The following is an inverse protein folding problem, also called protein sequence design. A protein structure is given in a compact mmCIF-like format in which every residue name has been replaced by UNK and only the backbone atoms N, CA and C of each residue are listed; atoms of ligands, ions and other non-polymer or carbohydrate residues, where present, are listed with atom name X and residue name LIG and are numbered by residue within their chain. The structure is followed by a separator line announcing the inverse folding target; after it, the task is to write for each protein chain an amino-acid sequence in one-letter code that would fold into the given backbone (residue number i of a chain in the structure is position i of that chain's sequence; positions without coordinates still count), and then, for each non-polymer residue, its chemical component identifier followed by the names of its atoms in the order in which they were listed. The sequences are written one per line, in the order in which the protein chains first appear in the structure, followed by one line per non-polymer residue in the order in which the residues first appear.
data_IF_085163057580
#
_entry.id   IF_085163057580
#
_cell.length_a   1.000
_cell.length_b   1.000
_cell.length_c   1.000
_cell.angle_alpha   90.00
_cell.angle_beta   90.00
_cell.angle_gamma   90.00
#
_symmetry.space_group_name_H-M   'P 1'
#
loop_
_entity.id
_entity.type
_entity.pdbx_description
1 polymer ?
#
# COMPACT_ATOMS: atom_id res chain seq x y z
N UNK A 1 -1.03 -12.44 -6.39
CA UNK A 1 -0.37 -12.10 -6.79
C UNK A 1 -0.70 -11.46 -7.88
N UNK A 2 0.05 -10.35 -8.44
CA UNK A 2 -0.07 -9.04 -9.74
C UNK A 2 1.11 -9.00 -10.17
N UNK A 3 0.84 -8.27 -11.63
CA UNK A 3 1.27 -7.65 -12.34
C UNK A 3 1.74 -6.07 -12.61
N UNK A 4 3.04 -5.71 -13.09
CA UNK A 4 3.70 -4.30 -13.45
C UNK A 4 5.02 -4.89 -14.40
N UNK A 5 3.88 -4.40 -15.97
CA UNK A 5 5.20 -5.39 -16.82
C UNK A 5 5.62 -6.96 -16.92
N UNK A 6 6.83 -6.37 -16.95
CA UNK A 6 7.19 -8.27 -16.79
C UNK A 6 7.58 -8.72 -15.20
N UNK A 7 7.17 -7.47 -13.95
CA UNK A 7 7.69 -8.16 -12.79
C UNK A 7 6.23 -9.00 -12.18
N UNK A 8 6.62 -10.07 -11.27
CA UNK A 8 5.06 -10.50 -10.54
C UNK A 8 5.49 -9.87 -9.15
N UNK A 9 4.33 -9.61 -8.21
CA UNK A 9 4.72 -9.13 -6.91
C UNK A 9 3.54 -9.96 -6.92
N UNK A 10 3.77 -10.54 -5.49
CA UNK A 10 2.81 -11.94 -4.19
C UNK A 10 2.16 -10.91 -3.58
N UNK A 11 2.84 -9.85 -3.10
CA UNK A 11 1.91 -8.53 -1.90
C UNK A 11 1.94 -7.43 -2.50
N UNK A 12 1.21 -6.21 -2.09
CA UNK A 12 1.40 -5.00 -2.07
C UNK A 12 2.38 -4.76 -1.43
N UNK A 13 3.24 -5.12 -0.26
CA UNK A 13 4.21 -4.90 0.63
C UNK A 13 5.75 -5.19 -0.61
N UNK A 14 5.40 -6.06 -0.78
CA UNK A 14 6.46 -6.18 -2.01
C UNK A 14 6.88 -5.44 -2.94
N UNK A 15 5.91 -5.14 -3.73
CA UNK A 15 5.57 -4.01 -5.08
C UNK A 15 5.75 -2.33 -3.91
N UNK A 16 5.27 -2.18 -2.98
CA UNK A 16 5.74 -0.93 -2.33
C UNK A 16 7.34 -0.39 -2.01
N UNK A 17 7.75 -1.98 -1.37
CA UNK A 17 9.42 -1.84 -0.99
C UNK A 17 10.13 -2.00 -2.09
N UNK A 18 9.36 -2.62 -3.18
CA UNK A 18 10.62 -3.18 -4.65
C UNK A 18 10.40 -1.70 -4.95
N UNK A 19 9.18 -0.86 -5.43
CA UNK A 19 9.48 0.64 -5.52
C UNK A 19 10.36 1.72 -5.28
N UNK A 20 10.40 1.31 -3.95
CA UNK A 20 11.01 2.41 -2.92
C UNK A 20 12.24 1.99 -3.25
N UNK A 21 13.22 0.84 -3.23
CA UNK A 21 14.17 0.52 -3.40
C UNK A 21 14.72 1.09 -5.20
N UNK A 22 13.75 1.02 -6.24
CA UNK A 22 13.67 1.53 -7.52
C UNK A 22 14.00 3.38 -7.26
N UNK A 23 13.47 3.57 -6.61
CA UNK A 23 13.03 5.50 -6.79
C UNK A 23 14.79 5.38 -5.88
N UNK A 24 15.56 4.69 -5.40
CA UNK A 24 16.58 5.34 -4.33
C UNK A 24 17.65 4.91 -5.48
N UNK A 25 17.34 4.30 -6.40
CA UNK A 25 18.18 3.60 -7.33
C UNK A 25 19.59 2.25 -6.53
N UNK A 26 18.46 2.07 -5.74
CA UNK A 26 18.93 0.91 -4.77
C UNK A 26 18.74 -0.65 -5.39
N UNK A 27 19.21 -0.87 -6.44
CA UNK A 27 18.49 -2.10 -7.62
C UNK A 27 18.86 -3.50 -6.47
N UNK A 28 19.71 -3.71 -5.58
CA UNK A 28 20.52 -4.71 -5.36
C UNK A 28 19.09 -4.92 -4.19
N UNK A 29 18.57 -3.97 -3.54
CA UNK A 29 17.74 -4.49 -2.60
C UNK A 29 16.47 -4.35 -3.57
N UNK A 30 16.22 -3.91 -4.24
CA UNK A 30 15.00 -3.83 -5.07
C UNK A 30 14.81 -5.35 -5.34
N UNK A 31 16.20 -6.27 -6.14
CA UNK A 31 16.07 -7.18 -6.83
C UNK A 31 15.96 -8.61 -5.76
N UNK A 32 16.68 -8.29 -3.89
CA UNK A 32 16.21 -8.86 -2.79
C UNK A 32 14.84 -8.78 -2.49
N UNK A 33 14.00 -7.55 -2.79
CA UNK A 33 12.97 -7.44 -2.61
C UNK A 33 11.75 -8.45 -3.46
N UNK A 34 12.00 -8.51 -4.66
CA UNK A 34 11.42 -9.39 -5.83
C UNK A 34 11.65 -10.90 -5.25
N UNK A 35 12.61 -11.30 -4.90
CA UNK A 35 13.00 -12.58 -4.64
C UNK A 35 12.33 -13.23 -3.05
N UNK A 36 12.16 -11.46 -2.05
CA UNK A 36 11.75 -12.30 -1.20
C UNK A 36 10.30 -12.93 -0.92
N UNK A 37 10.33 -13.83 0.05
CA UNK A 37 8.95 -14.62 0.08
C UNK A 37 7.85 -14.27 0.80
N UNK A 38 8.61 -13.19 1.78
CA UNK A 38 7.36 -13.26 2.86
C UNK A 38 6.97 -11.39 3.55
N UNK A 39 5.69 -10.84 3.23
CA UNK A 39 5.78 -9.61 3.54
C UNK A 39 6.57 -8.55 4.61
N UNK A 40 7.34 -9.68 5.75
CA UNK A 40 8.08 -9.26 7.12
C UNK A 40 9.26 -8.98 6.41
N UNK A 41 9.96 -10.50 5.52
CA UNK A 41 11.79 -10.17 4.61
C UNK A 41 11.22 -8.87 3.65
N UNK A 42 10.02 -8.90 2.73
CA UNK A 42 10.27 -7.15 2.12
C UNK A 42 9.86 -5.94 2.86
N UNK A 43 9.33 -6.09 3.74
CA UNK A 43 9.60 -4.74 4.94
C UNK A 43 10.80 -4.67 5.22
N UNK A 44 11.35 -5.70 5.82
CA UNK A 44 12.98 -5.46 6.27
C UNK A 44 13.64 -4.88 5.57
N UNK A 45 13.81 -5.44 4.32
CA UNK A 45 14.65 -5.22 3.12
C UNK A 45 14.40 -3.96 2.76
N UNK A 46 13.09 -3.17 2.62
CA UNK A 46 12.69 -1.92 2.47
C UNK A 46 13.30 -0.63 3.38
N UNK A 47 13.46 -1.58 4.76
CA UNK A 47 13.82 -0.55 6.37
C UNK A 47 15.68 0.10 5.63
N UNK A 48 16.51 -1.53 5.01
CA UNK A 48 17.64 -0.81 4.80
C UNK A 48 18.00 -0.47 3.00
N UNK A 49 16.71 0.46 2.34
CA UNK A 49 17.51 0.83 1.27
C UNK A 49 18.31 1.95 1.20
N UNK A 50 18.87 2.17 0.90
CA UNK A 50 20.23 3.42 0.82
C UNK A 50 20.38 3.90 -0.96
N UNK A 51 20.72 4.65 -1.04
CA UNK A 51 20.94 6.40 -0.34
C UNK A 51 19.03 5.93 -0.07
N UNK A 52 18.73 6.83 1.21
CA UNK A 52 17.16 7.37 1.81
C UNK A 52 16.65 8.51 2.03
N UNK A 53 16.24 9.21 1.19
CA UNK A 53 15.33 10.17 1.46
C UNK A 53 14.12 10.48 2.44
N UNK A 54 13.67 10.64 3.21
CA UNK A 54 12.41 10.50 3.67
C UNK A 54 11.30 11.68 3.51
N UNK A 55 11.89 12.63 2.83
CA UNK A 55 11.21 13.99 2.10
C UNK A 55 10.98 13.18 0.77
N UNK A 56 11.68 13.02 -0.10
CA UNK A 56 11.61 12.00 -1.16
C UNK A 56 10.27 10.82 -1.30
N UNK A 57 10.52 10.16 -0.47
CA UNK A 57 9.54 8.90 0.16
C UNK A 57 8.15 9.35 0.20
N UNK A 58 8.31 10.51 1.17
CA UNK A 58 6.89 11.01 1.62
C UNK A 58 5.89 11.64 0.84
N UNK A 59 6.92 12.28 -0.47
CA UNK A 59 6.04 12.94 -1.67
C UNK A 59 5.59 12.03 -2.66
N UNK A 60 5.82 10.74 -2.43
CA UNK A 60 5.56 9.47 -3.89
C UNK A 60 4.97 8.44 -2.78
N UNK A 61 5.15 8.02 -1.58
CA UNK A 61 4.50 6.87 -0.61
C UNK A 61 3.08 6.41 -0.71
N UNK A 62 2.39 7.43 -0.94
CA UNK A 62 0.98 7.24 -1.45
C UNK A 62 0.53 6.73 -2.67
N UNK A 63 1.17 7.57 -4.12
CA UNK A 63 0.86 7.51 -4.70
C UNK A 63 1.54 5.84 -5.52
N UNK A 64 2.40 5.19 -4.68
CA UNK A 64 2.87 3.94 -5.05
C UNK A 64 1.79 3.14 -4.38
N UNK A 65 1.55 3.52 -3.34
CA UNK A 65 0.54 2.43 -2.65
C UNK A 65 -0.91 2.27 -3.69
N UNK A 66 -1.49 3.66 -4.14
CA UNK A 66 -2.40 3.26 -5.16
C UNK A 66 -2.00 2.52 -6.38
N UNK A 67 -1.23 2.80 -6.40
CA UNK A 67 -0.54 2.06 -7.81
C UNK A 67 -0.54 0.58 -7.34
N UNK A 68 -0.20 0.04 -6.26
CA UNK A 68 -0.45 -1.49 -5.78
C UNK A 68 -1.68 -1.90 -5.60
N UNK A 69 -2.12 -1.02 -5.20
CA UNK A 69 -3.27 -0.94 -4.93
C UNK A 69 -4.49 -1.44 -5.81
N UNK A 70 -4.22 -0.61 -7.15
CA UNK A 70 -4.61 -0.56 -8.50
C UNK A 70 -4.82 -2.00 -9.72
N UNK A 71 -3.16 -2.02 -9.17
CA UNK A 71 -2.67 -3.60 -9.96
C UNK A 71 -3.57 -4.34 -9.26
N UNK A 72 -3.08 -4.82 -8.13
CA UNK A 72 -4.12 -5.93 -7.54
C UNK A 72 -5.35 -6.10 -7.52
N UNK A 73 -6.05 -4.72 -7.66
CA UNK A 73 -7.72 -4.86 -7.46
C UNK A 73 -8.07 -4.91 -8.73
N UNK A 74 -7.73 -4.48 -9.21
CA UNK A 74 -7.94 -4.38 -11.04
C UNK A 74 -8.00 -5.51 -11.98
N UNK A 75 -6.49 -6.65 -11.26
CA UNK A 75 -6.62 -8.10 -11.71
C UNK A 75 -7.08 -8.90 -11.23
N UNK A 76 -7.42 -9.03 -9.92
CA UNK A 76 -8.09 -9.95 -8.87
C UNK A 76 -9.59 -9.57 -8.85
N UNK A 77 -10.84 -10.28 -9.23
CA UNK A 77 -12.25 -9.79 -9.62
C UNK A 77 -12.94 -10.34 -7.96
N UNK A 78 -12.60 -11.02 -7.68
CA UNK A 78 -12.36 -11.25 -5.99
C UNK A 78 -12.24 -10.16 -4.73
N UNK A 79 -11.53 -9.58 -4.95
CA UNK A 79 -10.76 -8.55 -4.25
C UNK A 79 -11.16 -6.80 -4.82
N UNK A 80 -11.52 -6.48 -5.77
CA UNK A 80 -12.18 -5.88 -6.62
C UNK A 80 -13.95 -6.02 -5.89
N UNK A 81 -14.32 -6.84 -6.13
CA UNK A 81 -15.72 -6.58 -5.88
C UNK A 81 -16.14 -6.34 -4.22
N UNK A 82 -14.86 -7.17 -3.60
CA UNK A 82 -14.86 -6.67 -2.04
C UNK A 82 -14.67 -5.69 -2.15
N UNK A 83 -13.69 -4.61 -2.33
CA UNK A 83 -13.34 -3.31 -2.47
C UNK A 83 -14.73 -2.30 -2.72
N UNK A 84 -15.21 -2.53 -3.82
CA UNK A 84 -16.57 -1.89 -4.27
C UNK A 84 -17.50 -2.29 -3.12
N UNK A 85 -17.63 -2.91 -2.73
CA UNK A 85 -18.83 -4.06 -1.85
C UNK A 85 -18.59 -2.99 -0.54
N UNK A 86 -17.31 -2.04 -0.07
CA UNK A 86 -17.44 -1.03 1.02
C UNK A 86 -18.27 -0.31 0.80
N UNK A 87 -18.49 0.52 -0.25
CA UNK A 87 -19.95 1.37 -0.54
C UNK A 87 -19.23 2.74 0.02
N UNK A 88 -19.24 3.78 0.39
CA UNK A 88 -18.96 4.94 0.56
C UNK A 88 -17.92 4.94 2.45
N UNK A 89 -18.09 3.40 2.87
CA UNK A 89 -17.53 3.52 4.10
C UNK A 89 -16.09 4.02 4.32
N UNK A 90 -15.47 4.51 5.24
CA UNK A 90 -14.12 5.09 5.26
C UNK A 90 -13.50 3.46 5.67
N UNK A 91 -12.66 3.46 5.02
CA UNK A 91 -11.53 2.48 5.30
C UNK A 91 -10.34 2.90 6.14
N UNK A 92 -9.98 1.99 7.34
CA UNK A 92 -8.68 2.40 7.77
C UNK A 92 -8.00 0.94 8.60
N UNK A 93 -7.09 1.33 8.24
CA UNK A 93 -5.84 0.27 9.34
C UNK A 93 -5.80 0.48 10.71
N UNK A 94 -6.41 -0.12 11.34
CA UNK A 94 -6.38 0.50 13.36
C UNK A 94 -5.05 -0.37 13.34
N UNK A 95 -4.11 0.04 13.23
CA UNK A 95 -2.61 -0.23 13.55
C UNK A 95 -2.65 0.58 15.18
N UNK A 96 -2.07 0.48 16.55
CA UNK A 96 -1.30 0.92 17.17
C UNK A 96 -0.22 1.59 17.04
N UNK A 97 0.41 0.40 16.17
CA UNK A 97 2.04 0.43 16.00
C UNK A 97 2.51 1.13 14.80
N UNK A 98 1.29 1.37 13.45
CA UNK A 98 1.22 1.83 12.30
C UNK A 98 0.66 3.53 11.90
N UNK A 99 1.47 4.59 12.23
CA UNK A 99 1.07 5.83 12.44
C UNK A 99 1.17 5.92 10.81
N UNK A 100 1.98 5.67 9.66
CA UNK A 100 1.79 5.99 8.33
C UNK A 100 0.93 5.19 7.89
N UNK A 101 1.03 4.22 8.02
CA UNK A 101 -0.25 3.49 6.56
C UNK A 101 -1.19 3.16 7.43
N UNK A 102 -1.75 3.24 8.75
CA UNK A 102 -2.48 3.18 9.62
C UNK A 102 -2.95 4.19 10.37
N UNK A 103 -4.12 4.18 11.55
CA UNK A 103 -4.83 5.26 11.95
C UNK A 103 -3.63 5.91 13.18
N UNK A 104 -2.78 4.80 13.95
CA UNK A 104 -1.69 4.96 15.14
C UNK A 104 -2.39 3.77 16.43
N UNK A 105 -3.67 4.03 16.52
CA UNK A 105 -4.90 2.89 17.72
C UNK A 105 -5.73 1.89 16.99
N UNK A 106 -5.64 1.19 18.18
CA UNK A 106 -5.88 0.11 18.08
C UNK A 106 -7.72 0.14 17.52
N UNK A 107 -8.25 -1.15 17.06
CA UNK A 107 -9.27 -1.09 16.33
C UNK A 107 -10.53 -0.51 17.82
N UNK A 108 -10.57 -1.39 18.59
CA UNK A 108 -11.28 -0.63 19.94
C UNK A 108 -11.52 -0.17 20.56
N UNK A 109 -10.38 1.69 20.31
CA UNK A 109 -10.25 2.79 20.68
C UNK A 109 -9.92 3.74 19.64
N UNK A 110 -10.40 3.30 18.32
CA UNK A 110 -10.49 3.67 16.77
C UNK A 110 -11.46 4.96 16.64
N UNK A 111 -12.69 4.55 16.82
CA UNK A 111 -13.70 5.37 17.13
C UNK A 111 -13.96 6.52 17.95
N UNK A 112 -13.42 6.40 19.65
CA UNK A 112 -13.32 7.03 20.40
C UNK A 112 -12.48 8.15 20.54
N UNK A 113 -10.93 7.40 19.57
CA UNK A 113 -9.56 8.93 19.74
C UNK A 113 -10.14 9.04 17.88
N UNK A 114 -11.03 8.74 17.39
CA UNK A 114 -10.80 9.85 16.03
C UNK A 114 -10.01 11.20 15.27
N UNK A 115 -10.41 11.80 16.45
CA UNK A 115 -9.44 12.85 16.34
C UNK A 115 -7.65 13.03 16.52
N UNK A 116 -7.34 11.55 16.91
CA UNK A 116 -6.05 11.37 17.13
C UNK A 116 -5.54 10.91 15.98
N UNK A 117 -6.36 10.61 15.08
CA UNK A 117 -5.72 9.49 13.90
C UNK A 117 -5.17 10.08 13.34
N UNK A 118 -3.94 9.01 12.88
CA UNK A 118 -2.66 9.91 11.92
C UNK A 118 -2.97 9.42 10.37
N UNK A 119 -1.88 9.31 9.89
CA UNK A 119 -1.90 9.64 8.16
C UNK A 119 -3.06 8.46 7.68
N UNK A 120 -3.44 6.73 8.21
CA UNK A 120 -4.39 5.98 7.46
C UNK A 120 -3.62 6.29 5.70
N UNK A 121 -2.25 5.80 5.03
CA UNK A 121 -2.04 5.93 3.64
C UNK A 121 -2.54 4.56 3.05
N UNK A 122 -2.54 3.53 3.76
CA UNK A 122 -3.44 2.67 2.88
C UNK A 122 -4.92 2.50 2.86
N UNK A 123 -5.65 3.08 4.10
CA UNK A 123 -7.42 3.40 4.00
C UNK A 123 -7.25 4.11 2.58
N UNK A 124 -6.80 5.16 2.78
CA UNK A 124 -6.56 6.18 1.39
C UNK A 124 -6.39 5.78 -0.19
N UNK A 125 -5.10 4.75 -0.22
CA UNK A 125 -4.84 4.49 -1.30
C UNK A 125 -6.47 3.29 -1.46
N UNK A 126 -6.79 2.41 -1.17
CA UNK A 126 -7.70 1.76 -0.83
C UNK A 126 -9.21 2.78 -1.91
N UNK A 127 -9.08 3.93 -0.92
CA UNK A 127 -10.50 4.57 -1.01
C UNK A 127 -10.44 4.98 -2.57
N UNK A 128 -9.32 5.72 -2.80
CA UNK A 128 -8.60 6.37 -3.76
C UNK A 128 -9.09 5.07 -5.22
N UNK A 129 -8.31 3.92 -4.88
CA UNK A 129 -8.79 3.00 -5.82
C UNK A 129 -9.96 2.81 -5.96
N UNK A 130 -10.89 2.35 -5.18
CA UNK A 130 -12.51 2.43 -5.09
C UNK A 130 -12.99 3.36 -6.04
N UNK A 131 -12.78 4.44 -5.98
CA UNK A 131 -13.08 5.41 -6.92
C UNK A 131 -13.28 5.19 -8.14
N UNK A 132 -12.03 4.95 -8.73
CA UNK A 132 -11.68 5.11 -10.08
C UNK A 132 -12.00 3.52 -10.79
N UNK A 133 -12.06 2.70 -9.85
CA UNK A 133 -12.84 1.09 -10.33
C UNK A 133 -14.13 1.30 -10.15
N UNK A 134 -14.92 2.14 -9.53
CA UNK A 134 -16.12 2.46 -9.65
C UNK A 134 -16.67 3.17 -11.09
N UNK A 135 -15.72 4.01 -11.82
CA UNK A 135 -15.71 4.96 -12.54
C UNK A 135 -15.74 3.95 -14.28
N UNK A 136 -14.87 3.33 -14.36
CA UNK A 136 -14.45 1.73 -14.50
C UNK A 136 -15.88 1.40 -14.99
N UNK A 137 -16.95 0.73 -14.53
CA UNK A 137 -17.63 -0.25 -14.30
C UNK A 137 -19.11 0.72 -15.18
N UNK A 138 -18.77 1.93 -14.61
CA UNK A 138 -20.15 2.74 -15.29
C UNK A 138 -20.16 3.17 -16.83
N UNK A 139 -18.96 3.01 -17.15
CA UNK A 139 -18.52 3.54 -18.62
C UNK A 139 -18.40 2.22 -19.38
#
# INVERSE_FOLDING_TARGET
MFRDGDELFHTAEQYIMYRKAVLFGDLVTAQRVLAARTPGECKRLGRVVRPYDDAVWCAVRLNVAVDACRLKFSQHKKCRAALLATGERLLVEASPSDRVWGIGIAEQDALAYRHQWDQNLLGQALMQVRATLRQETNG
#
